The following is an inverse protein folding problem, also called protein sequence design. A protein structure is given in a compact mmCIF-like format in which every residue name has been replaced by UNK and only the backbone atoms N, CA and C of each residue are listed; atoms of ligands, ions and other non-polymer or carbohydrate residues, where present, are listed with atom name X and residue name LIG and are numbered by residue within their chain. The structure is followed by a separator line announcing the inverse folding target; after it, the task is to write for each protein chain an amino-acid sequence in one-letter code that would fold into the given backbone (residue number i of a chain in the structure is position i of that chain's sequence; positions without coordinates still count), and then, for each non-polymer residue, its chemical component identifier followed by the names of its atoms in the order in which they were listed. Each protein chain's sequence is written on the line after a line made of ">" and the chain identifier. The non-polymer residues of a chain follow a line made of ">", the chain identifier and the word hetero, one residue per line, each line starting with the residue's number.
data_IF_028044578951
#
_entry.id   IF_028044578951
#
_cell.length_a   1.000
_cell.length_b   1.000
_cell.length_c   1.000
_cell.angle_alpha   90.00
_cell.angle_beta   90.00
_cell.angle_gamma   90.00
#
_symmetry.space_group_name_H-M   'P 1'
#
loop_
_entity.id
_entity.type
_entity.pdbx_description
1 polymer ?
#
# COMPACT_ATOMS: atom_id res chain seq x y z
N UNK A 1 -13.00 10.34 4.36
CA UNK A 1 -12.15 9.94 3.92
C UNK A 1 -12.54 9.67 2.45
N UNK A 2 -11.45 9.98 1.92
CA UNK A 2 -11.93 10.27 0.22
C UNK A 2 -12.54 9.19 -0.95
N UNK A 3 -12.50 7.84 0.16
CA UNK A 3 -12.34 6.12 -0.11
C UNK A 3 -13.48 6.22 -0.24
N UNK A 4 -13.94 5.24 -1.54
CA UNK A 4 -15.25 4.40 -1.59
C UNK A 4 -15.45 3.41 0.09
N UNK A 5 -16.77 3.75 0.54
CA UNK A 5 -16.76 2.74 1.53
C UNK A 5 -17.33 1.64 0.92
N UNK A 6 -17.94 1.47 0.08
CA UNK A 6 -18.82 0.17 -0.74
C UNK A 6 -17.88 -0.95 -0.71
N UNK A 7 -16.84 -1.00 -0.83
CA UNK A 7 -16.23 -2.43 -1.01
C UNK A 7 -14.60 -2.25 -0.65
N UNK A 8 -14.23 -3.59 0.23
CA UNK A 8 -12.75 -3.50 0.40
C UNK A 8 -12.10 -4.86 -0.33
N UNK A 9 -11.55 -5.11 -0.52
CA UNK A 9 -11.02 -6.40 -1.26
C UNK A 9 -9.70 -6.54 -0.11
N UNK A 10 -9.85 -7.31 1.07
CA UNK A 10 -8.69 -7.50 2.14
C UNK A 10 -8.19 -8.74 1.27
N UNK A 11 -6.60 -8.91 1.31
CA UNK A 11 -5.51 -9.82 0.96
C UNK A 11 -4.81 -10.18 1.28
N UNK A 12 -4.71 -10.01 2.53
CA UNK A 12 -4.06 -10.28 3.67
C UNK A 12 -2.51 -10.09 3.11
N UNK A 13 -1.38 -10.48 3.00
CA UNK A 13 0.08 -10.11 3.25
C UNK A 13 0.59 -10.54 1.78
N UNK A 14 1.08 -9.59 1.21
CA UNK A 14 1.57 -9.63 -0.03
C UNK A 14 2.74 -10.87 -0.37
N UNK A 15 2.95 -11.41 -1.75
CA UNK A 15 3.70 -12.58 -1.49
C UNK A 15 5.18 -11.76 -1.23
N UNK A 16 5.84 -12.53 -0.82
CA UNK A 16 7.86 -12.67 -0.70
C UNK A 16 8.48 -12.30 -1.84
N UNK A 17 8.11 -13.35 -3.02
CA UNK A 17 8.50 -13.36 -4.19
C UNK A 17 7.85 -12.33 -5.19
N UNK A 18 9.08 -11.58 -5.92
CA UNK A 18 8.63 -10.42 -6.44
C UNK A 18 7.69 -10.36 -7.47
N UNK A 19 7.74 -11.72 -8.23
CA UNK A 19 6.65 -11.92 -9.35
C UNK A 19 5.41 -12.20 -9.31
N UNK A 20 5.41 -12.96 -8.02
CA UNK A 20 4.15 -13.27 -7.27
C UNK A 20 3.73 -12.00 -7.11
N UNK A 21 4.20 -11.15 -6.28
CA UNK A 21 3.95 -9.86 -5.73
C UNK A 21 3.41 -8.69 -6.56
N UNK A 22 4.19 -8.40 -8.18
CA UNK A 22 3.85 -8.07 -8.94
C UNK A 22 2.84 -8.14 -9.49
N UNK A 23 1.86 -9.54 -9.66
CA UNK A 23 0.87 -10.09 -9.90
C UNK A 23 -0.58 -9.50 -9.58
N UNK A 24 0.12 -9.58 -8.12
CA UNK A 24 -1.25 -9.00 -7.13
C UNK A 24 -1.22 -7.48 -7.32
N UNK A 25 -0.04 -6.85 -7.02
CA UNK A 25 -0.27 -5.41 -7.26
C UNK A 25 -0.40 -5.30 -8.55
N UNK A 26 -0.49 -5.89 -9.61
CA UNK A 26 -1.12 -5.76 -11.21
C UNK A 26 -2.49 -6.02 -11.00
N UNK A 27 -2.94 -6.68 -9.94
CA UNK A 27 -4.59 -7.32 -10.00
C UNK A 27 -5.26 -6.23 -9.48
N UNK A 28 -4.74 -5.63 -7.84
CA UNK A 28 -4.76 -4.28 -7.29
C UNK A 28 -5.31 -3.11 -8.89
N UNK A 29 -4.41 -2.90 -9.00
CA UNK A 29 -4.41 -1.52 -10.08
C UNK A 29 -5.49 -1.76 -11.10
N UNK A 30 -5.97 -3.20 -11.16
CA UNK A 30 -6.98 -3.21 -12.23
C UNK A 30 -8.93 -2.79 -11.47
N UNK A 31 -8.07 -3.27 -9.83
CA UNK A 31 -9.08 -3.69 -8.75
C UNK A 31 -10.38 -2.49 -8.71
N UNK A 32 -11.77 -2.55 -8.92
CA UNK A 32 -12.13 -1.13 -8.66
C UNK A 32 -12.88 -1.51 -7.01
N UNK A 33 -12.55 -2.20 -6.74
CA UNK A 33 -12.49 -1.91 -5.11
C UNK A 33 -11.14 -1.81 -4.33
N UNK A 34 -10.88 -1.43 -3.04
CA UNK A 34 -9.84 -0.62 -3.02
C UNK A 34 -9.30 -1.98 -1.66
N UNK A 35 -8.05 -2.13 -2.01
CA UNK A 35 -7.49 -3.55 -1.97
C UNK A 35 -6.34 -3.31 -0.53
N UNK A 36 -6.85 -4.28 0.44
CA UNK A 36 -6.09 -3.88 1.20
C UNK A 36 -5.02 -5.26 1.90
N UNK A 37 -3.21 -4.78 1.88
CA UNK A 37 -2.34 -5.90 1.81
C UNK A 37 -1.71 -5.45 3.46
N UNK A 38 -1.14 -6.99 4.22
CA UNK A 38 -0.12 -6.60 5.21
C UNK A 38 1.18 -6.24 4.43
N UNK A 39 1.69 -5.32 4.87
CA UNK A 39 3.14 -5.65 4.47
C UNK A 39 4.28 -5.38 5.35
N UNK A 40 5.44 -6.07 5.47
CA UNK A 40 6.81 -5.87 6.40
C UNK A 40 7.06 -4.47 6.15
N UNK A 41 7.68 -3.72 7.13
CA UNK A 41 8.81 -2.97 7.12
C UNK A 41 10.02 -3.16 6.12
N UNK A 42 10.32 -4.00 5.82
CA UNK A 42 11.76 -4.73 5.15
C UNK A 42 11.38 -4.53 4.18
N UNK A 43 10.29 -4.64 3.23
CA UNK A 43 9.95 -5.26 1.89
C UNK A 43 8.73 -3.67 1.70
N UNK A 44 8.50 -2.62 2.03
CA UNK A 44 7.38 -1.42 1.81
C UNK A 44 8.38 -0.81 0.67
N UNK A 45 9.30 -0.37 1.03
CA UNK A 45 10.42 0.16 -0.10
C UNK A 45 10.26 -0.20 -1.46
N UNK A 46 10.58 -1.38 -1.46
CA UNK A 46 10.66 -2.67 -2.61
C UNK A 46 8.92 -2.56 -3.50
N UNK A 47 7.99 -2.84 -2.28
CA UNK A 47 6.50 -2.68 -2.59
C UNK A 47 6.18 -1.03 -3.19
N UNK A 48 6.28 -0.34 -2.55
CA UNK A 48 6.09 0.75 -3.25
C UNK A 48 7.15 1.38 -4.49
N UNK A 49 7.93 0.74 -4.78
CA UNK A 49 9.07 1.21 -5.66
C UNK A 49 8.54 0.01 -7.13
N UNK A 50 7.46 -1.50 -7.05
CA UNK A 50 6.82 -1.45 -8.01
C UNK A 50 5.44 -0.90 -7.75
N UNK A 51 4.50 -0.12 -7.08
CA UNK A 51 3.88 0.81 -7.43
C UNK A 51 4.16 1.70 -8.41
N UNK A 52 4.97 2.43 -7.66
CA UNK A 52 5.79 3.29 -8.86
C UNK A 52 5.69 3.14 -10.30
N UNK A 53 6.28 1.76 -10.88
CA UNK A 53 5.76 1.20 -12.01
C UNK A 53 4.79 1.04 -12.60
N UNK A 54 3.40 0.67 -11.46
CA UNK A 54 2.49 -0.10 -12.02
C UNK A 54 1.23 1.03 -11.67
N UNK A 55 1.17 1.37 -11.06
CA UNK A 55 -0.04 2.86 -10.65
C UNK A 55 0.93 4.31 -10.21
N UNK A 56 1.59 4.81 -10.59
CA UNK A 56 2.16 5.84 -10.42
C UNK A 56 1.19 7.31 -9.94
N UNK A 57 -0.10 7.11 -10.40
CA UNK A 57 -0.84 7.73 -10.00
C UNK A 57 -1.83 7.61 -9.08
N UNK A 58 -2.00 6.23 -8.61
CA UNK A 58 -2.99 6.05 -7.63
C UNK A 58 -2.92 5.97 -6.32
N UNK A 59 -3.68 6.74 -5.74
CA UNK A 59 -3.68 7.28 -4.16
C UNK A 59 -3.38 5.51 -3.22
N UNK A 60 -2.44 5.87 -2.60
CA UNK A 60 -2.28 4.64 -1.45
C UNK A 60 -1.96 5.55 -0.01
N UNK A 61 -2.43 4.41 1.02
CA UNK A 61 -2.38 4.94 1.91
C UNK A 61 -1.56 3.69 3.02
N UNK A 62 -0.96 4.35 3.38
CA UNK A 62 0.21 3.45 4.59
C UNK A 62 0.35 3.26 6.23
N UNK A 63 -0.52 2.76 6.55
CA UNK A 63 -1.11 2.92 8.03
C UNK A 63 -0.01 1.50 8.99
N UNK A 64 -0.14 2.42 9.84
CA UNK A 64 1.79 1.36 11.06
C UNK A 64 0.53 1.55 12.14
N UNK A 65 0.61 0.77 13.16
CA UNK A 65 0.97 0.84 14.74
C UNK A 65 2.40 1.21 15.08
N UNK A 66 2.05 2.18 15.57
CA UNK A 66 3.19 2.89 16.58
C UNK A 66 3.32 2.06 18.42
N UNK A 67 2.29 2.72 18.70
CA UNK A 67 1.74 2.03 20.08
C UNK A 67 0.48 1.72 20.01
N UNK A 68 0.01 0.65 21.04
CA UNK A 68 -1.19 0.56 21.11
C UNK A 68 -2.33 1.66 21.03
N UNK A 69 -1.69 2.96 21.21
CA UNK A 69 -2.44 4.00 21.68
C UNK A 69 -2.58 4.68 19.97
N UNK A 70 -1.37 4.29 19.41
CA UNK A 70 -1.17 5.37 18.40
C UNK A 70 -0.84 4.65 17.15
N UNK A 71 -1.21 5.80 15.81
CA UNK A 71 -1.69 4.84 14.56
C UNK A 71 -1.04 6.15 14.06
N UNK A 72 -0.29 5.44 13.32
CA UNK A 72 0.20 6.77 12.05
C UNK A 72 -0.46 6.77 10.66
N UNK A 73 -0.83 7.31 9.69
CA UNK A 73 -1.61 7.32 8.69
C UNK A 73 -0.66 8.13 7.73
N UNK A 74 -0.39 7.64 6.11
CA UNK A 74 0.36 8.57 5.54
C UNK A 74 -0.05 8.20 4.15
N UNK A 75 -0.40 9.63 3.32
CA UNK A 75 -1.35 8.96 2.26
C UNK A 75 -0.90 9.78 1.26
N UNK A 76 -0.57 9.25 0.34
CA UNK A 76 0.43 9.82 -1.21
C UNK A 76 -0.05 9.04 -2.76
N UNK A 77 0.88 9.67 -3.51
CA UNK A 77 1.02 8.42 -4.28
C UNK A 77 2.16 7.93 -4.12
N UNK A 78 2.53 6.25 -5.29
CA UNK A 78 3.55 5.50 -4.43
C UNK A 78 5.11 6.34 -4.46
N UNK A 79 5.13 7.53 -5.42
CA UNK A 79 6.58 7.92 -5.28
C UNK A 79 6.64 9.01 -4.18
N UNK A 80 5.33 9.70 -3.65
CA UNK A 80 5.52 10.40 -2.50
C UNK A 80 5.53 9.67 -1.34
N UNK A 81 5.10 8.63 -1.09
CA UNK A 81 5.45 7.51 -0.25
C UNK A 81 6.91 6.86 -0.16
N UNK A 82 6.99 6.45 -1.12
CA UNK A 82 8.77 6.15 -1.69
C UNK A 82 9.90 7.05 -0.69
N UNK A 83 9.58 8.47 -0.84
CA UNK A 83 10.42 9.38 -0.35
C UNK A 83 10.40 9.61 0.82
N UNK A 84 9.08 9.55 1.41
CA UNK A 84 8.86 9.34 2.85
C UNK A 84 9.33 8.44 3.59
N UNK A 85 9.43 7.04 3.01
CA UNK A 85 9.91 5.97 4.00
C UNK A 85 11.35 6.52 3.31
N UNK A 86 12.07 6.19 2.40
CA UNK A 86 13.23 6.22 2.49
C UNK A 86 14.05 7.21 3.29
N UNK A 87 13.03 8.69 3.42
CA UNK A 87 14.05 9.00 4.56
C UNK A 87 13.74 8.71 5.99
N UNK A 88 12.41 8.41 5.78
CA UNK A 88 11.92 8.04 7.28
C UNK A 88 11.71 6.25 7.97
N UNK A 89 12.30 5.57 7.77
CA UNK A 89 12.28 3.87 7.58
C UNK A 89 11.11 3.58 8.71
N UNK A 90 10.17 3.12 7.86
CA UNK A 90 9.34 2.27 8.81
C UNK A 90 9.57 1.47 9.87
N UNK A 91 8.95 1.49 10.77
CA UNK A 91 8.80 0.23 11.80
C UNK A 91 8.17 -0.38 12.45
N UNK A 92 7.84 -1.58 12.68
CA UNK A 92 6.76 -1.96 13.25
C UNK A 92 5.70 -2.71 11.53
N UNK A 93 4.68 -3.46 12.21
CA UNK A 93 3.60 -4.04 10.69
C UNK A 93 2.77 -3.25 10.01
N UNK A 94 3.45 -3.07 9.04
CA UNK A 94 2.57 -2.16 7.63
C UNK A 94 0.73 -2.47 7.37
N UNK A 95 -0.19 -1.78 6.98
CA UNK A 95 -1.50 -2.24 5.86
C UNK A 95 -1.05 -1.51 4.90
N UNK A 96 -0.88 -1.50 4.18
CA UNK A 96 -0.96 -0.63 2.75
C UNK A 96 -1.98 -0.80 2.21
N UNK A 97 -3.10 0.36 1.94
CA UNK A 97 -4.48 0.63 1.55
C UNK A 97 -4.16 1.10 -0.28
N UNK A 98 -4.41 0.36 -1.20
CA UNK A 98 -3.98 0.72 -2.53
C UNK A 98 -5.96 1.04 -3.17
N UNK A 99 -6.03 2.36 -2.97
CA UNK A 99 -7.31 2.85 -3.76
C UNK A 99 -8.10 2.06 -5.07
N UNK A 100 -8.78 1.57 -5.29
CA UNK A 100 -9.74 1.20 -6.39
C UNK A 100 -9.79 2.12 -7.29
N UNK A 101 -10.14 1.89 -8.32
CA UNK A 101 -9.65 2.40 -9.79
C UNK A 101 -10.58 3.71 -9.46
N UNK A 102 -11.84 3.26 -9.09
CA UNK A 102 -12.68 4.54 -8.73
C UNK A 102 -13.37 4.96 -9.61
N UNK A 103 -13.87 4.45 -10.84
CA UNK A 103 -14.73 4.39 -11.95
C UNK A 103 -15.70 3.96 -12.20
#
# INVERSE_FOLDING_TARGET
>A
SGMSMKSFCFRGFLPVKSGQRERELRAAAEREETSVFFESPYRILKTLAACVELMPERQLCVARELTKKFEEFRRGTPAELLAQYTAHPAKGEITLVIEGRGD
#
